data_IF_377830526339
#
_entry.id   IF_377830526339
#
_cell.length_a   1.000
_cell.length_b   1.000
_cell.length_c   1.000
_cell.angle_alpha   90.00
_cell.angle_beta   90.00
_cell.angle_gamma   90.00
#
_symmetry.space_group_name_H-M   'P 1'
#
loop_
_entity.id
_entity.type
_entity.pdbx_description
1 polymer ?
#
# COMPACT_ATOMS: atom_id res chain seq x y z
N UNK A 1 -21.33 -35.51 -24.87
CA UNK A 1 -21.06 -34.44 -24.20
C UNK A 1 -21.68 -33.30 -24.55
N UNK A 2 -23.00 -33.28 -24.29
CA UNK A 2 -23.16 -31.86 -24.92
C UNK A 2 -22.43 -30.42 -24.31
N UNK A 3 -21.63 -29.54 -25.17
CA UNK A 3 -21.18 -28.19 -24.62
C UNK A 3 -22.10 -27.32 -25.01
N UNK A 4 -22.68 -26.80 -23.77
CA UNK A 4 -23.57 -25.63 -23.32
C UNK A 4 -23.17 -24.49 -24.17
N UNK A 5 -23.81 -24.09 -25.28
CA UNK A 5 -23.70 -22.93 -26.23
C UNK A 5 -24.49 -21.75 -25.49
N UNK A 6 -23.54 -21.45 -24.46
CA UNK A 6 -23.66 -20.15 -24.20
C UNK A 6 -23.88 -18.84 -25.04
N UNK A 7 -25.12 -18.47 -25.02
CA UNK A 7 -25.34 -17.11 -25.74
C UNK A 7 -24.17 -15.90 -25.90
N UNK A 8 -23.97 -15.13 -26.93
CA UNK A 8 -23.07 -14.03 -26.76
C UNK A 8 -23.33 -13.46 -25.58
N UNK A 9 -24.63 -13.02 -25.27
CA UNK A 9 -25.28 -12.34 -24.03
C UNK A 9 -25.00 -12.88 -22.97
N UNK A 10 -24.60 -13.62 -22.88
CA UNK A 10 -24.29 -14.63 -21.15
C UNK A 10 -22.90 -13.83 -21.35
N UNK A 11 -21.90 -14.31 -22.03
CA UNK A 11 -20.49 -14.12 -22.67
C UNK A 11 -20.62 -12.45 -21.92
N UNK A 12 -21.27 -11.61 -22.77
CA UNK A 12 -21.27 -10.23 -22.64
C UNK A 12 -21.49 -9.67 -20.99
N UNK A 13 -22.49 -10.52 -20.18
CA UNK A 13 -22.84 -10.19 -19.05
C UNK A 13 -21.62 -10.69 -17.55
N UNK A 14 -21.52 -11.90 -18.78
CA UNK A 14 -19.73 -11.92 -17.40
C UNK A 14 -18.83 -11.30 -17.43
N UNK A 15 -18.32 -10.70 -18.35
CA UNK A 15 -17.18 -10.14 -19.30
C UNK A 15 -17.54 -8.45 -18.25
N UNK A 16 -18.84 -7.75 -18.39
CA UNK A 16 -19.02 -6.58 -17.73
C UNK A 16 -18.75 -7.18 -15.96
N UNK A 17 -19.31 -8.48 -15.83
CA UNK A 17 -18.97 -8.61 -14.12
C UNK A 17 -17.70 -8.59 -14.02
N UNK A 18 -16.98 -9.16 -14.34
CA UNK A 18 -15.48 -9.59 -14.77
C UNK A 18 -14.85 -8.49 -14.22
N UNK A 19 -14.72 -7.25 -15.66
CA UNK A 19 -14.48 -5.61 -15.37
C UNK A 19 -15.07 -5.08 -14.47
N UNK A 20 -16.21 -5.23 -13.79
CA UNK A 20 -16.68 -4.23 -12.44
C UNK A 20 -16.12 -4.63 -11.17
N UNK A 21 -15.85 -6.47 -11.11
CA UNK A 21 -14.85 -6.56 -10.09
C UNK A 21 -13.58 -6.67 -9.92
N UNK A 22 -12.99 -6.19 -11.28
CA UNK A 22 -11.85 -5.53 -11.47
C UNK A 22 -11.44 -4.18 -10.96
N UNK A 23 -12.39 -3.34 -11.32
CA UNK A 23 -12.31 -1.72 -11.25
C UNK A 23 -12.24 -1.94 -9.48
N UNK A 24 -13.38 -3.21 -8.89
CA UNK A 24 -13.72 -2.58 -7.50
C UNK A 24 -12.02 -3.20 -6.95
N UNK A 25 -11.10 -4.26 -7.59
CA UNK A 25 -10.22 -4.67 -6.96
C UNK A 25 -8.72 -3.66 -6.99
N UNK A 26 -8.84 -3.16 -8.45
CA UNK A 26 -8.01 -1.87 -7.96
C UNK A 26 -8.36 -0.72 -7.19
N UNK A 27 -9.19 0.00 -7.37
CA UNK A 27 -9.42 0.29 -6.19
C UNK A 27 -9.20 0.51 -4.72
N UNK A 28 -9.39 -0.65 -4.83
CA UNK A 28 -8.89 -1.48 -3.24
C UNK A 28 -7.58 -1.24 -2.78
N UNK A 29 -6.92 -1.31 -3.88
CA UNK A 29 -5.41 -2.11 -4.32
C UNK A 29 -4.83 -0.72 -3.91
N UNK A 30 -5.48 0.83 -3.99
CA UNK A 30 -5.43 2.36 -4.64
C UNK A 30 -5.59 2.75 -3.00
N UNK A 31 -6.39 2.28 -2.70
CA UNK A 31 -6.99 2.79 -1.24
C UNK A 31 -5.90 2.30 -0.22
N UNK A 32 -5.83 1.22 -0.17
CA UNK A 32 -4.33 0.57 0.61
C UNK A 32 -3.11 0.84 0.18
N UNK A 33 -2.37 1.16 -1.09
CA UNK A 33 -1.35 2.06 -1.36
C UNK A 33 -1.43 3.63 -0.78
N UNK A 34 -2.66 3.91 -0.71
CA UNK A 34 -3.19 5.71 -0.58
C UNK A 34 -2.85 5.62 1.37
N UNK A 35 -2.75 4.22 2.54
CA UNK A 35 -2.69 3.82 3.86
C UNK A 35 -1.00 4.04 3.70
N UNK A 36 -0.19 4.19 3.07
CA UNK A 36 1.11 4.06 2.80
C UNK A 36 2.09 4.92 4.05
N UNK A 37 1.29 4.66 5.16
CA UNK A 37 1.84 5.42 6.30
C UNK A 37 2.03 4.17 7.04
N UNK A 38 3.49 3.93 7.70
CA UNK A 38 3.91 3.04 8.54
C UNK A 38 4.09 3.62 9.62
N UNK A 39 3.84 2.92 10.47
CA UNK A 39 4.32 3.09 12.22
C UNK A 39 6.13 2.97 12.12
N UNK A 40 6.43 3.03 12.99
CA UNK A 40 7.96 3.01 13.08
C UNK A 40 8.49 1.31 13.38
N UNK A 41 7.54 1.20 13.89
CA UNK A 41 7.41 -1.00 13.82
C UNK A 41 7.48 -1.47 12.78
N UNK A 42 6.28 -1.40 11.64
CA UNK A 42 6.77 -1.52 10.70
C UNK A 42 7.71 -0.97 9.41
N UNK A 43 8.48 -0.30 10.34
CA UNK A 43 9.30 0.56 9.45
C UNK A 43 10.71 -0.72 10.01
N UNK A 44 10.78 -0.76 10.46
CA UNK A 44 11.69 -1.84 11.24
C UNK A 44 11.87 -3.27 10.78
N UNK A 45 10.23 -3.78 10.81
CA UNK A 45 9.95 -5.24 9.92
C UNK A 45 10.51 -5.18 8.74
N UNK A 46 9.49 -4.18 8.08
CA UNK A 46 9.52 -4.19 6.83
C UNK A 46 11.17 -4.33 5.81
N UNK A 47 11.70 -3.38 6.52
CA UNK A 47 12.91 -2.82 6.01
C UNK A 47 14.33 -3.61 6.81
N UNK A 48 14.16 -4.44 7.80
CA UNK A 48 15.02 -5.07 8.38
C UNK A 48 15.93 -4.24 9.23
N UNK A 49 15.70 -2.80 9.77
CA UNK A 49 16.07 -1.79 10.31
C UNK A 49 16.17 -1.92 11.21
N UNK A 50 17.30 -1.68 12.80
CA UNK A 50 17.31 -1.67 13.84
C UNK A 50 16.76 -0.07 14.44
N UNK A 51 16.28 0.11 15.70
CA UNK A 51 15.96 1.26 16.12
C UNK A 51 16.51 2.50 16.24
N UNK A 52 18.26 2.24 16.58
CA UNK A 52 19.09 2.83 16.85
C UNK A 52 19.45 3.51 14.98
N UNK A 53 19.12 2.77 14.24
CA UNK A 53 19.39 3.13 12.50
C UNK A 53 18.42 4.01 12.58
N UNK A 54 16.88 3.67 12.39
CA UNK A 54 15.89 4.63 12.37
C UNK A 54 15.79 6.10 13.14
N UNK A 55 16.23 6.01 14.21
CA UNK A 55 16.73 7.30 15.23
C UNK A 55 17.31 8.37 14.45
N UNK A 56 18.89 7.66 13.73
CA UNK A 56 19.80 7.92 12.82
C UNK A 56 19.31 8.93 11.95
N UNK A 57 17.98 8.12 10.97
CA UNK A 57 17.46 8.59 9.90
C UNK A 57 16.64 10.03 10.05
N UNK A 58 15.83 9.89 11.12
CA UNK A 58 15.23 11.02 11.44
C UNK A 58 15.92 12.11 12.11
N UNK A 59 17.21 12.25 12.47
CA UNK A 59 18.04 13.15 12.97
C UNK A 59 19.03 13.56 11.83
N UNK A 60 19.37 12.42 10.66
CA UNK A 60 19.81 12.72 9.24
C UNK A 60 18.81 13.77 8.08
N UNK A 61 17.58 13.50 8.46
CA UNK A 61 16.42 14.87 8.01
C UNK A 61 15.60 13.84 7.25
N UNK A 62 15.20 12.29 7.90
CA UNK A 62 13.95 11.51 7.33
C UNK A 62 12.68 12.68 8.03
N UNK A 63 12.00 12.61 6.94
CA UNK A 63 10.46 13.29 7.28
C UNK A 63 9.44 12.32 8.40
N UNK A 64 9.47 13.05 8.97
CA UNK A 64 8.38 12.09 9.87
C UNK A 64 7.21 12.90 10.53
N UNK A 65 5.94 12.12 10.34
CA UNK A 65 4.73 12.86 10.84
C UNK A 65 4.19 12.34 12.32
N UNK A 66 4.82 13.34 13.60
CA UNK A 66 4.24 13.04 14.93
C UNK A 66 3.32 14.31 15.21
N UNK A 67 2.41 14.35 15.54
CA UNK A 67 1.30 15.27 15.37
C UNK A 67 1.06 15.77 17.16
N UNK A 68 1.40 14.71 17.80
CA UNK A 68 1.17 15.05 19.53
C UNK A 68 2.85 14.72 19.95
N UNK A 69 3.43 15.97 21.29
CA UNK A 69 4.53 15.35 21.50
C UNK A 69 4.49 14.38 22.21
N UNK A 70 5.02 13.03 22.12
CA UNK A 70 5.01 11.41 22.36
C UNK A 70 4.28 10.84 21.81
N UNK A 71 3.39 11.05 20.55
CA UNK A 71 2.31 10.94 20.39
C UNK A 71 3.08 10.36 18.90
N UNK A 72 2.26 8.89 18.25
CA UNK A 72 2.86 8.26 17.53
C UNK A 72 3.41 8.81 16.06
N UNK A 73 4.70 7.88 16.06
CA UNK A 73 5.48 8.34 14.23
C UNK A 73 4.68 7.76 13.46
N UNK A 74 4.31 8.69 12.83
CA UNK A 74 4.02 7.62 10.96
C UNK A 74 4.76 8.59 10.32
N UNK A 75 5.55 7.12 9.46
CA UNK A 75 6.67 7.83 7.88
C UNK A 75 5.61 7.13 6.76
N UNK A 76 5.64 8.21 5.87
CA UNK A 76 5.04 8.12 4.23
C UNK A 76 6.43 6.90 4.00
N UNK A 77 5.60 5.90 3.66
CA UNK A 77 6.29 5.01 2.54
C UNK A 77 7.15 5.07 1.75
N UNK A 78 6.82 6.58 1.13
CA UNK A 78 7.53 7.59 -0.11
C UNK A 78 8.31 8.21 0.85
N UNK A 79 8.34 8.67 1.46
CA UNK A 79 9.59 9.60 2.10
C UNK A 79 10.63 8.15 2.63
N UNK A 80 10.62 7.15 3.00
CA UNK A 80 11.49 6.44 3.36
C UNK A 80 12.41 5.59 2.14
N UNK A 81 11.45 5.36 1.48
CA UNK A 81 11.75 4.68 0.07
C UNK A 81 12.81 6.28 -0.69
N UNK A 82 12.40 7.51 -0.78
CA UNK A 82 13.41 8.91 -1.44
C UNK A 82 14.66 8.21 -0.45
N UNK A 83 14.14 8.82 0.76
CA UNK A 83 15.74 8.36 1.43
C UNK A 83 16.53 7.25 1.68
N UNK A 84 16.42 6.59 1.35
CA UNK A 84 16.96 5.04 1.05
C UNK A 84 17.63 5.10 -0.33
N UNK A 85 17.17 5.65 -1.30
CA UNK A 85 17.45 5.58 -2.97
C UNK A 85 18.24 6.58 -3.01
N UNK A 86 18.47 7.53 -2.06
CA UNK A 86 19.63 8.67 -1.88
C UNK A 86 20.96 8.17 -1.62
#
# INVERSE_FOLDING_TARGET
METEKFSNAYFLKKIRALEKRIKILENFLEEKTLKETYTVEEVLETYGISRSTFDRYRKAGLKVSQPERNGKIMIKKTDIENYLKK
#
